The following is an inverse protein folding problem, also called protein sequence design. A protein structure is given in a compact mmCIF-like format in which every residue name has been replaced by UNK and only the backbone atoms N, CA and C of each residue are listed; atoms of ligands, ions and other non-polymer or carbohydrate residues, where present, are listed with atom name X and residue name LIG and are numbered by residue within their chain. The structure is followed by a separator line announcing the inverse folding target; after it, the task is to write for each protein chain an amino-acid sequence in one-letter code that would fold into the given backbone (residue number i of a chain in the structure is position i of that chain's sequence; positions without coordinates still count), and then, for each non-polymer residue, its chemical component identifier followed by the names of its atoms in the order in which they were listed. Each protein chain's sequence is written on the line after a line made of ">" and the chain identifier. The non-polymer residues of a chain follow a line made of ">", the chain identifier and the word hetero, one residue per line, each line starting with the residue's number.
data_IF_462667086357
#
_entry.id   IF_462667086357
#
_cell.length_a   1.000
_cell.length_b   1.000
_cell.length_c   1.000
_cell.angle_alpha   90.00
_cell.angle_beta   90.00
_cell.angle_gamma   90.00
#
_symmetry.space_group_name_H-M   'P 1'
#
loop_
_entity.id
_entity.type
_entity.pdbx_description
1 polymer ?
#
# COMPACT_ATOMS: atom_id res chain seq x y z
N UNK A 1 -41.37 31.01 15.42
CA UNK A 1 -41.64 29.86 14.48
C UNK A 1 -40.29 30.34 13.74
N UNK A 2 -39.35 29.99 13.53
CA UNK A 2 -37.85 29.25 13.05
C UNK A 2 -37.15 28.07 12.33
N UNK A 3 -38.12 27.92 10.66
CA UNK A 3 -37.35 26.52 10.39
C UNK A 3 -35.80 26.70 10.36
N UNK A 4 -34.83 26.18 11.50
CA UNK A 4 -33.71 26.25 11.35
C UNK A 4 -33.18 25.60 10.47
N UNK A 5 -32.15 26.13 9.87
CA UNK A 5 -30.88 25.74 8.59
C UNK A 5 -31.24 23.93 8.82
N UNK A 6 -31.87 23.54 7.42
CA UNK A 6 -31.68 22.37 6.38
C UNK A 6 -30.19 22.05 6.74
N UNK A 7 -29.41 20.80 7.71
CA UNK A 7 -28.19 20.24 7.48
C UNK A 7 -28.25 19.63 6.58
N UNK A 8 -27.64 20.11 5.38
CA UNK A 8 -27.05 19.62 3.84
C UNK A 8 -25.70 18.62 4.33
N UNK A 9 -25.86 17.86 4.29
CA UNK A 9 -24.69 16.67 3.75
C UNK A 9 -24.46 15.37 4.61
N UNK A 10 -24.98 14.21 4.25
CA UNK A 10 -24.20 13.23 4.66
C UNK A 10 -22.74 13.54 4.29
N UNK A 11 -21.69 13.38 4.39
CA UNK A 11 -20.59 13.37 3.64
C UNK A 11 -20.47 11.60 3.88
N UNK A 12 -20.33 11.11 2.49
CA UNK A 12 -20.44 9.29 2.70
C UNK A 12 -18.85 9.37 3.52
N UNK A 13 -19.10 8.16 4.30
CA UNK A 13 -17.89 7.38 4.93
C UNK A 13 -16.71 7.44 3.41
N UNK A 14 -15.72 8.54 3.68
CA UNK A 14 -14.61 8.01 3.15
C UNK A 14 -14.04 6.46 3.49
N UNK A 15 -14.49 5.93 2.17
CA UNK A 15 -13.83 4.35 2.47
C UNK A 15 -12.86 4.40 2.47
N UNK A 16 -11.98 4.32 3.45
CA UNK A 16 -10.45 4.22 3.52
C UNK A 16 -9.14 3.21 2.60
N UNK A 17 -10.17 3.96 1.05
CA UNK A 17 -9.31 3.60 0.06
C UNK A 17 -8.03 4.39 -0.01
N UNK A 18 -6.97 3.45 0.11
CA UNK A 18 -5.67 3.89 0.57
C UNK A 18 -5.37 4.61 -1.07
N UNK A 19 -6.00 5.46 -1.29
CA UNK A 19 -6.01 6.41 -2.10
C UNK A 19 -4.50 6.36 -3.21
N UNK A 20 -4.58 6.27 -4.19
CA UNK A 20 -3.29 6.17 -4.93
C UNK A 20 -2.30 7.66 -4.52
N UNK A 21 -2.83 8.17 -4.53
CA UNK A 21 -1.91 9.32 -3.46
C UNK A 21 -1.24 8.97 -2.00
N UNK A 22 -2.35 8.03 -1.47
CA UNK A 22 -1.46 7.97 0.17
C UNK A 22 -0.65 6.81 -0.66
N UNK A 23 -0.84 6.16 -1.30
CA UNK A 23 0.38 4.73 -1.80
C UNK A 23 1.74 5.63 -2.41
N UNK A 24 1.56 6.41 -3.38
CA UNK A 24 2.54 7.16 -4.05
C UNK A 24 3.38 7.62 -2.66
N UNK A 25 2.36 8.51 -1.61
CA UNK A 25 3.77 8.91 -0.32
C UNK A 25 4.18 8.37 0.41
N UNK A 26 3.61 7.29 0.44
CA UNK A 26 4.14 6.15 1.12
C UNK A 26 5.27 5.50 0.59
N UNK A 27 5.52 5.16 -0.56
CA UNK A 27 6.17 4.24 -1.56
C UNK A 27 7.58 5.27 -1.57
N UNK A 28 7.14 6.86 -1.60
CA UNK A 28 8.28 7.97 -1.92
C UNK A 28 9.13 8.16 -0.47
N UNK A 29 8.66 7.63 0.64
CA UNK A 29 9.19 7.73 2.36
C UNK A 29 9.63 6.10 2.44
N UNK A 30 9.72 5.31 1.80
CA UNK A 30 10.48 4.17 1.92
C UNK A 30 11.94 3.96 1.84
N UNK A 31 12.59 4.56 0.79
CA UNK A 31 14.50 4.98 0.98
C UNK A 31 14.39 5.57 2.17
N UNK A 32 13.55 6.35 2.51
CA UNK A 32 14.16 7.31 3.94
C UNK A 32 14.02 7.20 4.96
N UNK A 33 12.81 5.78 5.22
CA UNK A 33 12.63 5.21 6.29
C UNK A 33 13.78 3.61 6.50
N UNK A 34 13.46 3.26 5.81
CA UNK A 34 14.40 1.64 5.55
C UNK A 34 15.58 1.68 5.42
N UNK A 35 16.36 3.02 4.36
CA UNK A 35 17.61 2.84 3.90
C UNK A 35 17.47 2.03 2.53
N UNK A 36 16.28 1.75 2.18
CA UNK A 36 16.87 1.07 0.73
C UNK A 36 15.76 1.56 -0.30
N UNK A 37 16.03 1.43 -1.69
CA UNK A 37 15.47 1.81 -2.62
C UNK A 37 13.90 0.58 -2.94
N UNK A 38 12.30 1.52 -3.00
CA UNK A 38 11.79 0.19 -3.56
C UNK A 38 11.63 -0.20 -4.49
N UNK A 39 12.77 -0.41 -5.64
CA UNK A 39 13.12 -0.90 -6.38
C UNK A 39 13.55 -1.99 -5.85
N UNK A 40 14.47 -2.25 -4.80
CA UNK A 40 15.52 -3.48 -4.54
C UNK A 40 14.11 -4.27 -3.18
N UNK A 41 13.75 -3.23 -2.80
CA UNK A 41 12.48 -4.38 -2.07
C UNK A 41 11.64 -4.79 -3.00
N UNK A 42 11.32 -4.69 -4.09
CA UNK A 42 10.43 -5.29 -5.24
C UNK A 42 11.54 -6.55 -5.47
N UNK A 43 12.55 -6.45 -5.99
CA UNK A 43 13.39 -7.43 -6.31
C UNK A 43 13.45 -8.19 -5.10
N UNK A 44 13.15 -8.27 -3.77
CA UNK A 44 13.31 -8.75 -2.66
C UNK A 44 12.38 -9.61 -2.86
N UNK A 45 10.86 -8.88 -3.03
CA UNK A 45 9.41 -9.73 -3.09
C UNK A 45 9.80 -10.85 -4.09
N UNK A 46 10.24 -10.76 -5.01
CA UNK A 46 10.40 -11.42 -6.54
C UNK A 46 11.24 -12.37 -6.35
N UNK A 47 12.47 -12.64 -5.50
CA UNK A 47 13.54 -13.37 -5.18
C UNK A 47 12.54 -14.16 -3.24
N UNK A 48 12.08 -13.36 -3.21
CA UNK A 48 11.09 -14.08 -2.03
C UNK A 48 10.37 -15.27 -1.93
N UNK A 49 9.34 -15.89 -1.14
CA UNK A 49 8.96 -17.18 -1.10
C UNK A 49 7.26 -16.38 -2.16
N UNK A 50 7.10 -17.75 -2.63
CA UNK A 50 5.90 -17.29 -3.53
C UNK A 50 4.55 -17.85 -3.16
N UNK A 51 4.35 -16.53 -1.89
CA UNK A 51 3.49 -16.55 -1.17
C UNK A 51 1.76 -15.84 -2.12
N UNK A 52 0.59 -16.80 -2.27
CA UNK A 52 -0.47 -16.54 -2.90
C UNK A 52 -1.20 -15.44 -2.22
N UNK A 53 -1.28 -15.03 -1.57
CA UNK A 53 -2.47 -14.13 -0.77
C UNK A 53 -1.20 -12.91 -0.22
N UNK A 54 -2.23 -12.41 -0.36
CA UNK A 54 -1.50 -10.21 -0.19
C UNK A 54 -0.81 -10.32 1.41
N UNK A 55 -1.73 -10.87 1.87
CA UNK A 55 -1.27 -10.36 3.80
C UNK A 55 -0.13 -11.77 4.05
N UNK A 56 -0.12 -12.77 3.02
CA UNK A 56 1.10 -13.64 4.07
C UNK A 56 2.71 -13.07 3.06
N UNK A 57 2.55 -12.23 2.14
CA UNK A 57 3.45 -11.12 1.83
C UNK A 57 4.12 -9.98 2.68
N UNK A 58 2.83 -9.55 2.69
CA UNK A 58 3.13 -8.10 4.21
C UNK A 58 3.85 -8.87 5.16
N UNK A 59 2.93 -9.96 5.91
CA UNK A 59 4.01 -10.10 6.99
C UNK A 59 5.08 -11.04 6.93
N UNK A 60 5.51 -11.53 6.03
CA UNK A 60 6.96 -12.25 5.74
C UNK A 60 7.45 -11.02 5.58
N UNK A 61 7.86 -10.25 4.90
CA UNK A 61 8.13 -9.01 4.54
C UNK A 61 8.45 -8.32 5.50
N UNK A 62 7.52 -7.74 6.61
CA UNK A 62 7.77 -7.02 8.02
C UNK A 62 8.75 -8.41 8.67
N UNK A 63 8.23 -9.62 8.82
CA UNK A 63 8.78 -10.65 9.99
C UNK A 63 10.28 -10.04 9.68
N UNK A 64 10.62 -10.60 8.47
CA UNK A 64 11.93 -10.66 7.55
C UNK A 64 13.14 -9.21 7.76
N UNK A 65 11.78 -8.07 7.56
CA UNK A 65 13.10 -7.34 7.30
C UNK A 65 12.40 -6.31 8.46
N UNK A 66 11.46 -6.24 9.39
CA UNK A 66 11.38 -5.51 10.30
C UNK A 66 10.72 -3.84 10.15
N UNK A 67 10.41 -4.17 8.51
CA UNK A 67 9.09 -3.07 7.99
C UNK A 67 8.09 -2.73 9.18
N UNK A 68 7.40 -1.53 9.09
CA UNK A 68 6.52 -0.80 9.42
C UNK A 68 5.13 -1.61 8.17
N UNK A 69 4.09 -2.17 9.04
CA UNK A 69 2.89 -2.67 7.68
C UNK A 69 2.50 -1.69 6.82
N UNK A 70 2.52 -0.56 7.38
CA UNK A 70 2.67 0.40 5.97
C UNK A 70 3.35 0.63 4.76
N UNK A 71 4.41 0.70 5.24
CA UNK A 71 5.83 0.51 4.01
C UNK A 71 5.62 -1.20 3.27
N UNK A 72 5.06 -2.10 4.14
CA UNK A 72 5.13 -3.37 3.97
C UNK A 72 4.07 -3.49 2.79
N UNK A 73 2.96 -3.21 3.00
CA UNK A 73 1.47 -3.35 2.29
C UNK A 73 1.97 -2.63 1.17
N UNK A 74 2.64 -1.48 1.28
CA UNK A 74 2.79 -0.47 -0.14
C UNK A 74 3.52 -0.78 -0.97
N UNK A 75 4.69 -1.63 -0.56
CA UNK A 75 5.58 -2.66 -1.34
C UNK A 75 4.91 -3.73 -1.94
N UNK A 76 4.59 -4.29 -1.01
CA UNK A 76 3.45 -5.74 -1.70
C UNK A 76 2.31 -4.95 -3.09
N UNK A 77 1.75 -4.43 -2.52
CA UNK A 77 0.02 -3.48 -3.45
C UNK A 77 1.40 -3.30 -4.88
N UNK A 78 2.74 -2.72 -4.75
CA UNK A 78 3.09 -2.38 -6.13
C UNK A 78 3.98 -3.05 -6.99
N UNK A 79 4.00 -4.33 -5.92
CA UNK A 79 4.37 -5.76 -6.80
C UNK A 79 3.91 -5.86 -7.71
N UNK A 80 2.36 -6.36 -6.59
CA UNK A 80 1.23 -7.08 -7.91
C UNK A 80 0.49 -6.05 -9.11
N UNK A 81 0.57 -4.94 -8.80
CA UNK A 81 0.58 -4.06 -9.98
C UNK A 81 1.06 -4.02 -10.83
N UNK A 82 2.80 -4.04 -11.05
CA UNK A 82 3.78 -4.67 -11.91
C UNK A 82 3.35 -5.90 -12.22
N UNK A 83 3.55 -6.32 -11.67
CA UNK A 83 3.68 -8.27 -11.73
C UNK A 83 2.31 -8.24 -12.90
N UNK A 84 0.98 -7.98 -12.71
CA UNK A 84 0.12 -7.90 -13.31
C UNK A 84 0.17 -7.28 -14.94
N UNK A 85 0.44 -5.96 -14.73
CA UNK A 85 1.18 -4.93 -15.96
C UNK A 85 1.80 -5.73 -17.09
N UNK A 86 2.76 -6.70 -16.25
CA UNK A 86 3.52 -7.43 -16.87
C UNK A 86 3.18 -9.36 -17.56
N UNK A 87 1.62 -9.57 -17.08
CA UNK A 87 0.84 -10.38 -17.54
C UNK A 87 -0.19 -10.10 -18.37
N UNK A 88 -0.55 -8.79 -18.61
CA UNK A 88 -1.38 -8.13 -19.98
C UNK A 88 -0.58 -7.84 -21.32
N UNK A 89 0.81 -8.23 -21.56
CA UNK A 89 1.39 -7.82 -22.22
C UNK A 89 1.93 -9.18 -23.22
#
# INVERSE_FOLDING_TARGET
>A
MDPGPAWKRPEAPMSQIFSDETHRNLLSRIPQCTGREVADWLRTVDEGPAFFRFEEKVSWLRGEHQLAYGHAKAIIHEHDLRRAARKLR
#
